data_IF_356315642101
#
_entry.id   IF_356315642101
#
_cell.length_a   1.000
_cell.length_b   1.000
_cell.length_c   1.000
_cell.angle_alpha   90.00
_cell.angle_beta   90.00
_cell.angle_gamma   90.00
#
_symmetry.space_group_name_H-M   'P 1'
#
loop_
_entity.id
_entity.type
_entity.pdbx_description
1 polymer ?
#
# COMPACT_ATOMS: atom_id res chain seq x y z
N UNK A 1 3.96 -4.24 11.36
CA UNK A 1 4.74 -3.26 10.73
C UNK A 1 4.68 -2.51 12.41
N UNK A 2 6.31 -2.03 12.62
CA UNK A 2 6.25 -0.88 14.01
C UNK A 2 5.59 0.16 13.61
N UNK A 3 4.85 1.15 14.33
CA UNK A 3 4.47 2.37 14.27
C UNK A 3 3.48 2.77 13.43
N UNK A 4 2.88 1.58 12.96
CA UNK A 4 1.62 1.77 11.86
C UNK A 4 0.69 2.55 12.54
N UNK A 5 0.17 2.96 12.40
CA UNK A 5 -1.34 4.04 12.81
C UNK A 5 -2.63 3.80 12.38
N UNK A 6 -3.01 3.65 10.98
CA UNK A 6 -3.89 3.35 10.25
C UNK A 6 -3.50 2.51 8.83
N UNK A 7 -4.22 1.73 8.47
CA UNK A 7 -4.38 1.03 7.32
C UNK A 7 -5.67 0.76 6.75
N UNK A 8 -6.04 1.35 5.27
CA UNK A 8 -7.03 1.46 4.74
C UNK A 8 -6.46 0.12 3.43
N UNK A 9 -7.60 -0.62 3.18
CA UNK A 9 -7.81 -0.64 1.78
C UNK A 9 -9.42 -0.57 0.99
N UNK A 10 -9.22 0.48 -0.42
CA UNK A 10 -10.20 0.57 -1.24
C UNK A 10 -10.21 0.23 -2.67
N UNK A 11 -10.62 -0.75 -2.72
CA UNK A 11 -11.10 -1.23 -3.70
C UNK A 11 -11.90 -1.27 -5.05
N UNK A 12 -11.15 -0.64 -5.55
CA UNK A 12 -12.19 0.15 -7.13
C UNK A 12 -13.64 -0.71 -7.69
N UNK A 13 -14.58 0.10 -8.23
CA UNK A 13 -15.58 -0.30 -8.32
C UNK A 13 -15.80 -0.87 -9.53
N UNK A 14 -16.09 -1.15 -10.89
CA UNK A 14 -16.38 -0.71 -11.51
C UNK A 14 -17.73 -0.23 -11.85
N UNK A 15 -18.11 0.81 -12.53
CA UNK A 15 -19.17 1.58 -12.73
C UNK A 15 -19.56 1.63 -13.71
N UNK A 16 -20.88 2.09 -14.27
CA UNK A 16 -21.66 2.41 -16.21
C UNK A 16 -20.25 3.06 -17.11
N UNK A 17 -19.83 3.88 -16.58
CA UNK A 17 -18.46 4.21 -16.91
C UNK A 17 -16.91 3.43 -17.48
N UNK A 18 -17.49 2.04 -16.85
CA UNK A 18 -16.16 1.38 -17.22
C UNK A 18 -15.37 0.78 -16.24
N UNK A 19 -14.24 0.48 -16.32
CA UNK A 19 -13.10 -0.33 -15.32
C UNK A 19 -12.54 0.44 -14.77
N UNK A 20 -11.78 0.88 -13.46
CA UNK A 20 -11.14 2.00 -13.21
C UNK A 20 -9.55 1.65 -13.37
N UNK A 21 -8.56 2.80 -13.68
CA UNK A 21 -7.14 2.69 -13.87
C UNK A 21 -6.49 1.52 -12.96
N UNK A 22 -7.23 1.42 -12.08
CA UNK A 22 -6.57 0.37 -10.89
C UNK A 22 -7.66 -0.41 -10.22
N UNK A 23 -6.98 -1.55 -9.73
CA UNK A 23 -8.03 -2.19 -8.96
C UNK A 23 -8.30 -1.58 -7.53
N UNK A 24 -7.42 -0.92 -7.04
CA UNK A 24 -7.73 -0.17 -5.90
C UNK A 24 -6.59 0.46 -5.48
N UNK A 25 -6.36 1.12 -3.86
CA UNK A 25 -5.59 1.74 -3.31
C UNK A 25 -5.44 1.35 -2.25
N UNK A 26 -4.11 0.61 -1.51
CA UNK A 26 -3.98 0.50 -0.16
C UNK A 26 -3.64 1.99 0.52
N UNK A 27 -3.59 2.48 1.45
CA UNK A 27 -2.96 3.29 2.47
C UNK A 27 -2.47 3.03 3.91
N UNK A 28 -1.13 3.38 4.20
CA UNK A 28 -0.43 3.44 4.87
C UNK A 28 -0.10 4.60 6.18
N UNK A 29 -0.26 4.33 7.16
CA UNK A 29 -0.01 6.00 7.54
C UNK A 29 1.02 5.72 8.87
N UNK A 30 1.63 6.68 9.05
CA UNK A 30 2.81 6.66 10.17
C UNK A 30 2.84 8.12 10.66
N UNK A 31 3.16 8.29 12.46
CA UNK A 31 3.46 9.85 12.74
C UNK A 31 4.20 10.88 11.77
N UNK A 32 5.60 10.15 11.44
CA UNK A 32 6.68 10.31 10.48
C UNK A 32 7.30 9.67 9.56
N UNK A 33 7.96 10.41 8.45
CA UNK A 33 8.65 9.23 7.49
C UNK A 33 9.63 8.49 8.14
N UNK A 34 10.60 9.30 9.48
CA UNK A 34 11.51 8.17 9.85
C UNK A 34 10.81 7.28 10.82
N UNK A 35 9.61 7.03 11.09
CA UNK A 35 8.78 5.74 11.47
C UNK A 35 8.21 5.05 10.29
N UNK A 36 7.44 5.55 8.69
CA UNK A 36 7.52 4.89 8.03
C UNK A 36 8.66 3.69 7.43
N UNK A 37 10.20 4.31 7.38
CA UNK A 37 11.40 3.76 7.16
C UNK A 37 11.18 2.86 8.33
N UNK A 38 11.32 2.92 9.38
CA UNK A 38 11.72 1.79 10.44
C UNK A 38 10.41 0.51 10.33
N UNK A 39 9.55 0.77 9.99
CA UNK A 39 8.60 0.26 9.40
C UNK A 39 8.61 -0.45 8.64
N UNK A 40 9.04 0.12 7.15
CA UNK A 40 9.71 -0.58 6.10
C UNK A 40 10.49 -1.54 6.11
N UNK A 41 11.69 -1.24 6.81
CA UNK A 41 12.63 -2.11 6.61
C UNK A 41 12.78 -2.94 8.08
N UNK A 42 11.56 -3.11 9.02
CA UNK A 42 11.45 -4.39 9.91
C UNK A 42 10.97 -5.66 9.06
N UNK A 43 11.41 -6.74 9.81
CA UNK A 43 11.34 -8.07 9.14
C UNK A 43 9.35 -8.00 8.86
N UNK A 44 8.24 -7.22 9.48
CA UNK A 44 6.78 -7.42 9.43
C UNK A 44 7.16 -6.67 8.00
N UNK A 45 7.45 -5.64 7.84
CA UNK A 45 7.57 -4.86 6.48
C UNK A 45 8.07 -5.72 5.27
N UNK A 46 9.03 -6.28 5.46
CA UNK A 46 9.47 -6.88 4.05
C UNK A 46 8.76 -8.19 3.88
N UNK A 47 8.51 -8.79 4.76
CA UNK A 47 6.84 -9.43 4.36
C UNK A 47 6.00 -9.27 3.76
N UNK A 48 5.87 -7.94 4.35
CA UNK A 48 4.55 -7.29 3.97
C UNK A 48 4.70 -6.80 2.27
N UNK A 49 5.72 -6.96 2.42
CA UNK A 49 6.49 -6.06 0.94
C UNK A 49 6.48 -7.36 -0.06
N UNK A 50 7.26 -8.76 0.11
CA UNK A 50 7.04 -9.81 -0.58
C UNK A 50 5.91 -10.19 -0.76
N UNK A 51 4.68 -10.04 0.15
CA UNK A 51 3.35 -10.84 -0.21
C UNK A 51 2.70 -9.96 -1.59
N UNK A 52 3.16 -8.85 -1.76
CA UNK A 52 2.67 -7.80 -2.61
C UNK A 52 2.43 -8.97 -3.91
N UNK A 53 3.42 -9.94 -4.26
CA UNK A 53 3.70 -10.43 -5.51
C UNK A 53 2.40 -11.47 -5.76
N UNK A 54 1.64 -11.94 -4.80
CA UNK A 54 0.61 -12.80 -4.42
C UNK A 54 -0.50 -12.48 -5.52
N UNK A 55 -0.42 -10.90 -5.55
CA UNK A 55 -1.84 -10.87 -5.53
C UNK A 55 -1.91 -9.08 -6.47
N UNK A 56 -0.85 -8.32 -6.46
CA UNK A 56 -0.79 -7.22 -7.40
C UNK A 56 0.11 -7.46 -8.42
N UNK A 57 -0.13 -7.02 -10.04
CA UNK A 57 1.00 -6.68 -11.05
C UNK A 57 1.80 -5.43 -10.62
N UNK A 58 3.48 -6.24 -10.36
CA UNK A 58 4.05 -5.00 -9.70
C UNK A 58 4.68 -4.45 -11.05
N UNK A 59 4.11 -4.83 -12.71
CA UNK A 59 4.53 -3.19 -13.34
C UNK A 59 3.46 -2.45 -13.63
N UNK A 60 2.06 -2.18 -12.83
CA UNK A 60 1.37 -1.74 -12.93
C UNK A 60 1.16 -0.95 -10.98
N UNK A 61 1.66 -1.03 -10.49
CA UNK A 61 1.69 -1.23 -9.03
C UNK A 61 3.06 0.19 -8.62
N UNK A 62 1.87 1.13 -8.70
CA UNK A 62 2.92 2.50 -7.67
C UNK A 62 2.67 2.60 -6.82
N UNK A 63 3.93 3.46 -6.08
CA UNK A 63 3.97 4.32 -4.51
C UNK A 63 3.95 5.49 -4.92
N UNK A 64 3.06 6.03 -3.52
CA UNK A 64 3.37 7.66 -3.83
C UNK A 64 3.41 8.01 -2.18
N UNK A 65 4.52 8.52 -1.73
CA UNK A 65 4.24 9.15 -0.22
C UNK A 65 4.13 10.32 -0.34
N UNK A 66 2.84 10.83 0.65
CA UNK A 66 2.42 11.88 0.53
C UNK A 66 2.71 12.62 1.83
N UNK A 67 2.91 14.05 2.48
CA UNK A 67 3.31 14.82 4.13
C UNK A 67 2.33 14.97 4.62
#
# INVERSE_FOLDING_TARGET
MPGLKKYVQNHALTTEEGEPPVAGIAEVYFDSVEAMQEALSSPEGEAAIADLQNFTDAEKTATVVVD
#
